data_IF_587884323744
#
_entry.id   IF_587884323744
#
_cell.length_a   1.000
_cell.length_b   1.000
_cell.length_c   1.000
_cell.angle_alpha   90.00
_cell.angle_beta   90.00
_cell.angle_gamma   90.00
#
_symmetry.space_group_name_H-M   'P 1'
#
loop_
_entity.id
_entity.type
_entity.pdbx_description
1 polymer ?
#
# COMPACT_ATOMS: atom_id res chain seq x y z
N UNK A 1 -2.23 -3.11 26.64
CA UNK A 1 -2.31 -3.10 24.68
C UNK A 1 -2.81 -1.69 24.74
N UNK A 2 -2.43 -0.83 23.55
CA UNK A 2 -2.71 0.82 23.18
C UNK A 2 -3.93 0.66 22.83
N UNK A 3 -4.23 1.56 23.17
CA UNK A 3 -5.96 1.87 22.49
C UNK A 3 -5.82 2.74 20.86
N UNK A 4 -6.47 2.16 20.03
CA UNK A 4 -7.00 2.76 19.02
C UNK A 4 -7.77 4.42 19.05
N UNK A 5 -7.18 5.29 18.62
CA UNK A 5 -7.77 7.18 18.66
C UNK A 5 -7.97 7.29 17.39
N UNK A 6 -9.38 7.03 16.37
CA UNK A 6 -9.61 7.17 15.14
C UNK A 6 -9.94 8.89 15.40
N UNK A 7 -9.18 9.72 14.12
CA UNK A 7 -9.61 11.16 13.82
C UNK A 7 -11.09 11.13 13.55
N UNK A 8 -11.50 12.07 13.93
CA UNK A 8 -12.87 12.67 12.95
C UNK A 8 -13.30 12.28 12.08
N UNK A 9 -12.85 12.19 11.28
CA UNK A 9 -13.06 12.45 9.83
C UNK A 9 -12.26 10.96 9.39
N UNK A 10 -11.90 10.25 9.86
CA UNK A 10 -11.33 8.75 9.56
C UNK A 10 -12.49 7.80 10.47
N UNK A 11 -13.02 8.30 11.37
CA UNK A 11 -13.91 7.55 12.36
C UNK A 11 -15.37 7.42 11.43
N UNK A 12 -15.88 9.10 10.74
CA UNK A 12 -16.57 8.99 9.52
C UNK A 12 -16.40 8.45 8.53
N UNK A 13 -15.80 8.48 7.77
CA UNK A 13 -15.04 7.63 6.65
C UNK A 13 -15.72 6.03 7.19
N UNK A 14 -15.03 5.53 7.91
CA UNK A 14 -15.25 4.16 8.35
C UNK A 14 -16.46 3.92 8.57
N UNK A 15 -17.36 4.27 9.07
CA UNK A 15 -18.47 4.17 9.25
C UNK A 15 -19.89 4.57 8.20
N UNK A 16 -19.28 5.78 7.29
CA UNK A 16 -19.79 6.06 6.08
C UNK A 16 -19.99 4.63 4.52
N UNK A 17 -18.51 3.70 4.86
CA UNK A 17 -18.52 2.49 4.45
C UNK A 17 -18.33 1.59 4.81
N UNK A 18 -19.24 1.22 6.35
CA UNK A 18 -19.20 0.39 6.31
C UNK A 18 -17.58 -0.65 6.60
N UNK A 19 -16.50 -0.07 6.95
CA UNK A 19 -15.42 -1.17 6.60
C UNK A 19 -15.04 -1.19 8.09
N UNK A 20 -14.79 -2.78 8.08
CA UNK A 20 -14.11 -3.12 9.62
C UNK A 20 -12.78 -2.81 9.69
N UNK A 21 -11.98 -2.18 10.36
CA UNK A 21 -10.86 -1.90 10.81
C UNK A 21 -10.23 -3.26 11.61
N UNK A 22 -9.00 -3.36 11.11
CA UNK A 22 -8.21 -4.01 11.38
C UNK A 22 -6.66 -3.72 11.66
N UNK A 23 -6.13 -4.08 12.37
CA UNK A 23 -4.95 -3.41 12.67
C UNK A 23 -3.83 -4.26 12.70
N UNK A 24 -2.94 -4.57 11.84
CA UNK A 24 -1.77 -5.67 11.88
C UNK A 24 -0.80 -5.37 13.08
N UNK A 25 -0.69 -6.46 13.82
CA UNK A 25 0.05 -6.64 15.07
C UNK A 25 1.34 -6.39 15.06
N UNK A 26 2.55 -5.58 15.60
CA UNK A 26 4.02 -5.62 15.71
C UNK A 26 4.82 -6.53 15.26
N UNK A 27 4.24 -7.82 15.72
CA UNK A 27 5.00 -9.56 16.10
C UNK A 27 4.24 -10.46 15.63
N UNK A 28 3.14 -9.98 14.58
CA UNK A 28 2.14 -10.94 13.77
C UNK A 28 2.54 -11.17 12.27
N UNK A 29 3.95 -12.00 11.63
CA UNK A 29 3.97 -12.21 10.71
C UNK A 29 3.36 -12.28 9.26
N UNK A 30 2.08 -13.02 10.29
CA UNK A 30 1.03 -13.70 9.07
C UNK A 30 0.34 -12.78 8.59
N UNK A 31 -0.28 -11.94 9.50
CA UNK A 31 -1.02 -10.31 9.17
C UNK A 31 -0.87 -9.74 8.58
N UNK A 32 1.18 -9.29 8.75
CA UNK A 32 1.45 -8.22 8.39
C UNK A 32 2.73 -8.57 6.86
N UNK A 33 2.90 -10.14 6.59
CA UNK A 33 3.33 -10.27 5.45
C UNK A 33 3.01 -10.08 3.99
N UNK A 34 2.04 -10.06 4.04
CA UNK A 34 1.05 -9.78 2.22
C UNK A 34 1.30 -8.31 2.28
N UNK A 35 1.32 -7.34 3.53
CA UNK A 35 2.19 -5.84 2.91
C UNK A 35 3.72 -5.61 3.12
N UNK A 36 4.14 -6.60 3.68
CA UNK A 36 5.70 -6.56 4.15
C UNK A 36 6.61 -7.02 2.64
N UNK A 37 5.83 -7.96 1.52
CA UNK A 37 6.28 -8.33 0.86
C UNK A 37 5.77 -7.79 -0.36
N UNK A 38 4.95 -6.95 -0.16
CA UNK A 38 4.09 -5.89 -1.55
C UNK A 38 5.19 -4.76 -1.31
N UNK A 39 5.55 -4.73 -0.27
CA UNK A 39 6.79 -3.50 0.08
C UNK A 39 7.96 -3.66 -0.71
N UNK A 40 7.93 -5.17 -0.17
CA UNK A 40 9.85 -5.96 -0.53
C UNK A 40 9.44 -5.44 -2.32
N UNK A 41 8.38 -6.13 -2.97
CA UNK A 41 8.60 -6.30 -4.35
C UNK A 41 8.73 -4.88 -4.91
N UNK A 42 7.71 -3.62 -4.71
CA UNK A 42 8.10 -2.32 -5.42
C UNK A 42 9.25 -1.39 -4.74
N UNK A 43 10.16 -1.93 -3.72
CA UNK A 43 11.58 -1.72 -3.63
C UNK A 43 12.32 -2.46 -4.78
N UNK A 44 11.94 -3.49 -4.80
CA UNK A 44 13.21 -4.21 -5.73
C UNK A 44 13.55 -3.76 -7.40
N UNK A 45 12.02 -3.71 -7.35
CA UNK A 45 11.58 -3.99 -8.91
C UNK A 45 11.49 -2.86 -9.87
N UNK A 46 10.84 -1.54 -8.91
CA UNK A 46 10.51 -0.25 -9.38
C UNK A 46 11.55 0.71 -8.76
N UNK A 47 11.82 0.99 -7.35
CA UNK A 47 12.56 2.06 -7.17
C UNK A 47 13.96 1.86 -6.91
N UNK A 48 14.54 0.38 -7.41
CA UNK A 48 16.14 0.30 -6.97
C UNK A 48 17.01 0.71 -8.03
N UNK A 49 16.29 0.65 -9.35
CA UNK A 49 16.98 0.51 -10.55
C UNK A 49 16.40 2.77 -11.08
N UNK A 50 16.12 3.74 -10.48
CA UNK A 50 15.58 4.59 -10.64
C UNK A 50 15.96 5.30 -9.49
N UNK A 51 16.32 6.80 -10.07
CA UNK A 51 16.53 7.89 -9.30
C UNK A 51 15.96 8.90 -9.46
N UNK A 52 14.71 9.94 -8.91
CA UNK A 52 13.50 10.51 -9.55
C UNK A 52 14.15 12.01 -8.83
N UNK A 53 13.86 12.52 -9.76
CA UNK A 53 14.67 14.50 -9.11
C UNK A 53 13.26 15.17 -8.67
N UNK A 54 12.44 14.53 -8.33
CA UNK A 54 10.85 15.04 -8.17
C UNK A 54 10.31 14.27 -7.78
N UNK A 55 9.43 14.34 -6.86
CA UNK A 55 8.53 13.30 -6.25
C UNK A 55 7.34 13.12 -7.35
N UNK A 56 6.68 13.85 -8.43
CA UNK A 56 6.29 13.74 -9.26
C UNK A 56 6.61 12.87 -10.24
N UNK A 57 7.53 12.46 -10.46
CA UNK A 57 8.48 12.06 -11.56
C UNK A 57 8.36 10.47 -11.17
N UNK A 58 8.65 10.29 -9.86
CA UNK A 58 8.03 8.95 -8.79
C UNK A 58 6.80 8.26 -9.15
N UNK A 59 5.91 9.38 -8.92
CA UNK A 59 4.31 9.05 -8.64
C UNK A 59 4.06 8.83 -10.42
N UNK A 60 4.03 9.68 -11.39
CA UNK A 60 3.90 9.28 -12.87
C UNK A 60 4.70 7.63 -13.01
N UNK A 61 5.75 7.94 -13.37
CA UNK A 61 6.81 6.21 -13.33
C UNK A 61 6.11 5.29 -12.65
N UNK A 62 5.33 5.61 -11.51
CA UNK A 62 4.79 4.13 -10.77
C UNK A 62 3.69 4.10 -11.40
N UNK A 63 3.07 4.42 -11.87
CA UNK A 63 1.49 4.56 -12.41
C UNK A 63 1.60 3.99 -13.54
N UNK A 64 3.12 4.66 -14.49
CA UNK A 64 3.33 3.34 -15.73
C UNK A 64 3.95 2.38 -15.56
N UNK A 65 4.71 1.53 -14.54
CA UNK A 65 5.06 0.96 -14.27
C UNK A 65 3.81 -0.11 -14.00
N UNK A 66 3.12 0.24 -13.15
CA UNK A 66 1.63 -0.49 -12.52
C UNK A 66 0.87 -0.77 -13.64
N UNK A 67 0.78 -0.35 -14.90
CA UNK A 67 -0.07 -0.14 -16.04
C UNK A 67 0.44 -1.30 -16.68
N UNK A 68 1.84 -1.20 -16.98
CA UNK A 68 2.61 -2.58 -18.13
C UNK A 68 3.11 -3.92 -16.95
N UNK A 69 2.88 -3.82 -15.75
CA UNK A 69 2.42 -5.16 -15.06
C UNK A 69 1.35 -5.91 -14.79
N UNK A 70 0.48 -4.55 -14.83
CA UNK A 70 -0.87 -5.36 -14.44
C UNK A 70 -1.76 -6.15 -15.79
N UNK A 71 -1.26 -6.00 -16.72
CA UNK A 71 -1.76 -6.37 -18.11
C UNK A 71 -1.33 -7.55 -18.25
N UNK A 72 -0.55 -8.37 -17.43
CA UNK A 72 -0.50 -9.65 -17.48
C UNK A 72 -0.44 -10.78 -16.38
N UNK A 73 -1.72 -10.30 -15.09
CA UNK A 73 -2.50 -10.83 -14.23
C UNK A 73 -3.60 -10.31 -14.65
N UNK A 74 -4.40 -9.66 -15.44
CA UNK A 74 -6.09 -9.46 -15.40
C UNK A 74 -6.37 -10.35 -16.28
N UNK A 75 -6.75 -11.47 -15.91
CA UNK A 75 -7.70 -12.10 -16.64
C UNK A 75 -9.43 -11.86 -15.75
N UNK A 76 -9.88 -11.04 -17.02
CA UNK A 76 -11.36 -11.27 -16.67
C UNK A 76 -12.12 -12.09 -17.04
#
# INVERSE_FOLDING_TARGET
>A
AGDIIYTADFRYFIQEQDIRMYVCRKADPESKGKVENLIKYVKRNFLSIRDFKQIEEANEGAFRWLKRRARSSISI
#
